data_IF_447557369821
#
_entry.id   IF_447557369821
#
_cell.length_a   1.000
_cell.length_b   1.000
_cell.length_c   1.000
_cell.angle_alpha   90.00
_cell.angle_beta   90.00
_cell.angle_gamma   90.00
#
_symmetry.space_group_name_H-M   'P 1'
#
loop_
_entity.id
_entity.type
_entity.pdbx_description
1 polymer ?
#
# COMPACT_ATOMS: atom_id res chain seq x y z
N UNK A 1 -10.80 -72.78 21.15
CA UNK A 1 -10.86 -73.06 19.66
C UNK A 1 -10.97 -71.19 19.37
N UNK A 2 -9.75 -70.87 19.52
CA UNK A 2 -8.93 -71.40 18.71
C UNK A 2 -8.99 -70.98 17.30
N UNK A 3 -9.26 -69.99 16.45
CA UNK A 3 -7.95 -69.62 15.76
C UNK A 3 -8.49 -68.02 14.94
N UNK A 4 -7.87 -66.78 15.36
CA UNK A 4 -8.11 -65.89 14.60
C UNK A 4 -6.72 -65.94 13.84
N UNK A 5 -6.84 -65.92 12.49
CA UNK A 5 -5.51 -65.47 11.52
C UNK A 5 -4.87 -64.13 11.36
N UNK A 6 -3.55 -63.98 11.96
CA UNK A 6 -2.93 -63.24 11.85
C UNK A 6 -2.37 -62.54 10.38
N UNK A 7 -3.05 -62.02 9.28
CA UNK A 7 -2.10 -62.17 8.12
C UNK A 7 -2.23 -60.98 7.54
N UNK A 8 -1.71 -59.65 8.20
CA UNK A 8 -1.64 -58.71 6.98
C UNK A 8 -0.56 -57.49 7.37
N UNK A 9 0.04 -56.74 6.24
CA UNK A 9 1.19 -55.78 7.11
C UNK A 9 0.68 -54.36 7.61
N UNK A 10 0.88 -54.41 8.52
CA UNK A 10 0.38 -53.23 8.83
C UNK A 10 1.84 -52.09 9.07
N UNK A 11 3.30 -52.88 9.13
CA UNK A 11 4.45 -51.81 9.11
C UNK A 11 4.28 -51.09 7.77
N UNK A 12 4.03 -51.43 6.46
CA UNK A 12 4.48 -51.07 5.43
C UNK A 12 3.34 -49.64 4.57
N UNK A 13 2.35 -50.13 5.30
CA UNK A 13 0.77 -48.53 5.14
C UNK A 13 1.56 -47.68 6.33
N UNK A 14 2.15 -47.77 7.67
CA UNK A 14 2.14 -46.83 8.56
C UNK A 14 3.58 -46.17 8.34
N UNK A 15 4.42 -46.85 7.58
CA UNK A 15 5.73 -46.16 7.15
C UNK A 15 5.34 -45.32 6.15
N UNK A 16 4.88 -45.83 4.75
CA UNK A 16 4.23 -44.53 4.22
C UNK A 16 3.31 -43.54 4.38
N UNK A 17 1.91 -43.60 5.21
CA UNK A 17 1.42 -42.52 5.44
C UNK A 17 2.34 -41.81 6.41
N UNK A 18 3.63 -42.02 7.94
CA UNK A 18 4.23 -41.30 8.25
C UNK A 18 5.17 -40.88 7.31
N UNK A 19 6.06 -41.53 5.84
CA UNK A 19 6.86 -40.55 4.81
C UNK A 19 6.47 -39.45 4.58
N UNK A 20 4.65 -39.50 3.98
CA UNK A 20 3.52 -38.78 3.36
C UNK A 20 3.53 -37.55 4.35
N UNK A 21 3.17 -37.92 5.69
CA UNK A 21 2.57 -36.92 6.17
C UNK A 21 4.27 -36.30 7.05
N UNK A 22 5.16 -37.14 7.01
CA UNK A 22 6.95 -35.94 7.14
C UNK A 22 7.46 -35.23 5.73
N UNK A 23 6.70 -35.41 4.65
CA UNK A 23 6.91 -34.43 3.43
C UNK A 23 6.22 -33.67 3.43
N UNK A 24 4.94 -33.76 3.77
CA UNK A 24 4.03 -32.63 3.86
C UNK A 24 4.17 -31.82 5.08
N UNK A 25 4.95 -32.09 5.93
CA UNK A 25 4.88 -31.37 7.57
C UNK A 25 6.49 -30.22 6.67
N UNK A 26 7.34 -31.12 6.08
CA UNK A 26 8.55 -30.33 5.26
C UNK A 26 8.02 -29.41 4.73
N UNK A 27 7.17 -29.83 3.77
CA UNK A 27 7.37 -28.99 2.48
C UNK A 27 6.04 -27.39 3.25
N UNK A 28 5.73 -27.69 4.26
CA UNK A 28 4.76 -26.59 4.94
C UNK A 28 5.99 -25.30 5.56
N UNK A 29 6.71 -26.35 6.22
CA UNK A 29 8.05 -25.28 6.65
C UNK A 29 9.04 -24.40 6.02
N UNK A 30 8.64 -24.88 4.45
CA UNK A 30 9.84 -24.58 3.45
C UNK A 30 9.22 -23.20 3.25
N UNK A 31 8.08 -22.90 2.62
CA UNK A 31 7.34 -22.09 2.29
C UNK A 31 6.72 -20.54 3.02
N UNK A 32 7.30 -20.79 4.12
CA UNK A 32 6.98 -20.05 5.30
C UNK A 32 8.48 -19.34 5.78
N UNK A 33 9.55 -20.04 5.74
CA UNK A 33 11.18 -19.49 5.58
C UNK A 33 11.21 -19.26 4.35
N UNK A 34 11.37 -19.26 3.28
CA UNK A 34 11.36 -18.08 1.87
C UNK A 34 10.58 -16.54 2.06
N UNK A 35 9.44 -16.82 2.85
CA UNK A 35 9.30 -15.47 3.24
C UNK A 35 9.36 -14.25 4.14
N UNK A 36 10.39 -15.15 5.44
CA UNK A 36 10.60 -14.33 6.06
C UNK A 36 12.08 -14.03 6.29
N UNK A 37 12.66 -14.81 5.23
CA UNK A 37 14.51 -14.56 4.99
C UNK A 37 14.55 -13.12 4.11
N UNK A 38 13.74 -12.64 3.58
CA UNK A 38 13.72 -10.71 2.93
C UNK A 38 13.60 -9.58 3.97
N UNK A 39 14.26 -9.98 5.55
CA UNK A 39 14.75 -8.89 6.01
C UNK A 39 16.28 -9.67 6.08
N UNK A 40 16.92 -8.69 5.84
CA UNK A 40 18.38 -7.67 6.35
C UNK A 40 19.54 -7.81 5.72
N UNK A 41 19.96 -8.86 4.54
CA UNK A 41 21.16 -9.18 4.21
C UNK A 41 21.49 -7.91 3.00
N UNK A 42 21.04 -7.32 2.46
CA UNK A 42 21.10 -6.05 1.66
C UNK A 42 19.91 -5.14 0.99
N UNK A 43 19.71 -4.21 2.04
CA UNK A 43 18.79 -2.98 1.49
C UNK A 43 19.58 -2.25 -0.05
N UNK A 44 18.46 -2.29 -1.40
CA UNK A 44 19.25 -2.20 -2.08
C UNK A 44 18.95 -0.57 -2.12
N UNK A 45 20.19 0.31 -1.97
CA UNK A 45 19.92 1.56 -1.73
C UNK A 45 19.92 2.16 -3.23
N UNK A 46 19.97 1.80 -4.35
CA UNK A 46 20.06 3.00 -5.69
C UNK A 46 18.92 2.61 -6.24
N UNK A 47 18.30 1.24 -5.79
CA UNK A 47 17.20 1.08 -6.66
C UNK A 47 16.01 0.90 -5.45
N UNK A 48 15.94 1.88 -4.52
CA UNK A 48 14.31 1.71 -3.56
C UNK A 48 12.99 1.32 -4.21
N UNK A 49 11.96 0.58 -3.34
CA UNK A 49 10.74 0.64 -3.86
C UNK A 49 9.98 1.83 -3.62
N UNK A 50 9.14 1.86 -4.81
CA UNK A 50 8.15 3.11 -4.67
C UNK A 50 7.74 3.03 -3.45
N UNK A 51 7.11 2.14 -2.65
CA UNK A 51 6.49 2.42 -1.45
C UNK A 51 6.91 2.43 -0.51
N UNK A 52 8.79 2.21 -0.52
CA UNK A 52 9.75 2.59 0.63
C UNK A 52 9.62 4.08 0.98
N UNK A 53 9.71 4.93 -0.78
CA UNK A 53 10.39 6.22 -1.02
C UNK A 53 8.83 7.19 -0.47
N UNK A 54 7.99 6.44 -0.94
CA UNK A 54 6.01 7.32 0.13
C UNK A 54 6.41 7.55 1.10
N UNK A 55 6.77 6.15 2.20
CA UNK A 55 7.11 6.16 3.42
C UNK A 55 8.07 7.09 3.77
N UNK A 56 9.88 7.91 3.16
CA UNK A 56 10.54 8.63 3.59
C UNK A 56 9.38 10.06 3.17
N UNK A 57 10.44 10.66 4.02
CA UNK A 57 9.89 12.17 3.96
C UNK A 57 10.83 12.84 2.83
N UNK A 58 9.89 13.83 2.58
CA UNK A 58 10.45 14.54 1.69
C UNK A 58 12.18 14.97 1.16
N UNK A 59 12.73 15.31 2.20
CA UNK A 59 14.20 15.57 2.04
C UNK A 59 14.77 14.23 2.21
N UNK A 60 14.42 12.82 2.76
CA UNK A 60 15.50 11.89 3.08
C UNK A 60 15.23 10.47 1.70
N UNK A 61 14.58 10.86 0.75
CA UNK A 61 14.51 10.36 -0.51
C UNK A 61 15.90 10.74 -1.06
N UNK A 62 15.78 9.26 -1.92
CA UNK A 62 17.14 9.23 -2.92
C UNK A 62 17.13 10.72 -3.58
N UNK A 63 16.06 11.25 -4.48
CA UNK A 63 16.02 12.62 -5.16
C UNK A 63 14.91 13.02 -4.12
N UNK A 64 15.53 14.56 -3.94
CA UNK A 64 14.08 15.41 -2.85
C UNK A 64 12.85 16.17 -3.92
N UNK A 65 11.76 15.33 -3.43
CA UNK A 65 10.63 15.88 -4.42
C UNK A 65 9.59 16.41 -3.37
N UNK A 66 8.75 17.76 -3.74
CA UNK A 66 7.80 18.01 -3.53
C UNK A 66 6.53 17.37 -3.04
N UNK A 67 5.94 17.05 -2.06
CA UNK A 67 4.74 16.18 -1.46
C UNK A 67 3.19 17.33 -2.29
N UNK A 68 3.52 18.48 -2.61
CA UNK A 68 2.50 19.47 -2.62
C UNK A 68 2.25 19.53 -4.76
N UNK A 69 1.24 19.42 -4.69
CA UNK A 69 0.39 19.78 -6.37
C UNK A 69 -0.61 21.15 -6.43
N UNK A 70 -0.46 21.09 -8.00
CA UNK A 70 -1.92 22.26 -8.03
C UNK A 70 -2.96 21.20 -8.63
N UNK A 71 -3.47 21.72 -7.98
CA UNK A 71 -5.12 21.41 -8.40
C UNK A 71 -6.08 22.22 -8.83
N UNK A 72 -6.91 21.29 -10.24
CA UNK A 72 -8.06 22.47 -10.95
C UNK A 72 -9.49 22.39 -10.27
N UNK A 73 -9.74 23.49 -9.41
CA UNK A 73 -11.13 22.93 -8.49
C UNK A 73 -12.37 23.42 -9.64
N UNK A 74 -13.56 22.84 -9.96
CA UNK A 74 -14.61 23.63 -10.42
C UNK A 74 -15.21 23.58 -9.11
N UNK A 75 -15.88 25.17 -9.77
CA UNK A 75 -16.73 25.81 -8.47
C UNK A 75 -18.51 25.04 -8.94
N UNK A 76 -18.98 24.66 -7.95
CA UNK A 76 -20.30 24.40 -7.87
C UNK A 76 -21.46 25.24 -8.61
N UNK A 77 -21.23 26.48 -8.03
CA UNK A 77 -22.14 27.38 -8.98
C UNK A 77 -22.27 27.57 -10.22
N UNK A 78 -20.57 28.59 -10.62
CA UNK A 78 -19.93 28.93 -12.10
C UNK A 78 -19.27 28.14 -12.88
N UNK A 79 -19.30 27.08 -12.75
CA UNK A 79 -18.64 25.81 -13.27
C UNK A 79 -17.06 26.37 -14.19
N UNK A 80 -16.54 27.57 -13.97
CA UNK A 80 -15.40 27.69 -13.87
C UNK A 80 -13.94 27.17 -13.45
N UNK A 81 -13.04 27.03 -13.40
CA UNK A 81 -12.24 26.31 -13.50
C UNK A 81 -11.01 27.21 -12.96
N UNK A 82 -10.91 26.61 -11.48
CA UNK A 82 -9.72 27.34 -11.14
C UNK A 82 -8.64 26.51 -10.90
N UNK A 83 -7.10 27.20 -10.83
CA UNK A 83 -5.96 26.15 -10.74
C UNK A 83 -5.54 26.73 -9.20
N UNK A 84 -5.35 25.88 -7.98
CA UNK A 84 -5.39 26.17 -6.91
C UNK A 84 -4.28 25.50 -6.52
N UNK A 85 -3.69 26.07 -5.59
CA UNK A 85 -2.51 25.21 -4.82
C UNK A 85 -2.75 24.30 -3.97
N UNK A 86 -2.69 22.89 -3.30
CA UNK A 86 -2.89 22.14 -2.19
C UNK A 86 -2.35 22.49 -0.91
N UNK A 87 -1.21 23.53 -0.57
CA UNK A 87 -1.65 24.03 0.97
C UNK A 87 -1.21 25.56 0.53
N UNK A 88 -2.56 25.88 -0.36
CA UNK A 88 -2.35 27.43 -0.38
C UNK A 88 -2.56 28.14 1.20
N UNK A 89 -2.33 29.13 1.59
CA UNK A 89 -2.31 29.65 2.37
C UNK A 89 -3.18 31.19 2.63
N UNK A 90 -3.59 31.45 1.29
CA UNK A 90 -4.64 32.42 1.64
C UNK A 90 -5.87 31.36 0.88
N UNK A 91 -7.18 32.71 1.66
CA UNK A 91 -8.26 31.84 0.96
C UNK A 91 -8.47 32.30 -0.19
N UNK A 92 -8.93 31.06 -1.16
CA UNK A 92 -8.52 31.27 -2.51
C UNK A 92 -10.31 31.65 -3.15
N UNK A 93 -10.90 32.53 -4.15
CA UNK A 93 -11.97 32.91 -4.44
C UNK A 93 -11.80 32.58 -6.12
N UNK A 94 -12.61 32.34 -6.04
CA UNK A 94 -13.30 31.57 -7.51
C UNK A 94 -13.51 33.02 -8.59
N UNK A 95 -12.75 33.09 -9.41
CA UNK A 95 -12.54 34.54 -10.51
C UNK A 95 -13.91 34.76 -11.07
N UNK A 96 -14.81 33.90 -11.01
CA UNK A 96 -16.40 34.72 -11.96
C UNK A 96 -17.28 34.98 -10.69
N UNK A 97 -17.48 34.03 -9.77
CA UNK A 97 -18.44 34.63 -9.22
C UNK A 97 -18.03 34.16 -7.88
N UNK A 98 -16.86 34.92 -7.07
CA UNK A 98 -15.87 35.50 -6.05
C UNK A 98 -16.41 34.28 -4.67
N UNK A 99 -16.99 33.15 -4.92
CA UNK A 99 -17.14 31.85 -3.70
C UNK A 99 -15.89 31.71 -3.19
N UNK A 100 -16.01 31.38 -1.74
CA UNK A 100 -14.72 30.83 -1.46
C UNK A 100 -14.72 29.18 -2.12
N UNK A 101 -13.65 29.07 -2.88
CA UNK A 101 -12.73 27.37 -3.10
C UNK A 101 -12.55 26.83 -1.94
N UNK A 102 -11.43 27.37 -1.18
CA UNK A 102 -10.78 26.66 -0.06
C UNK A 102 -9.88 28.12 1.27
N UNK A 103 -10.16 27.51 2.00
CA UNK A 103 -9.93 27.64 3.36
C UNK A 103 -8.38 27.35 3.73
N UNK A 104 -7.24 27.94 4.29
CA UNK A 104 -5.76 27.84 4.63
C UNK A 104 -6.04 27.13 5.97
N UNK A 105 -5.56 25.54 5.73
CA UNK A 105 -4.57 25.41 6.93
C UNK A 105 -3.96 25.04 7.37
N UNK A 106 -3.50 24.17 8.30
CA UNK A 106 -1.43 23.79 8.80
C UNK A 106 -1.03 22.93 7.72
N UNK A 107 -2.09 22.59 7.01
CA UNK A 107 -1.74 21.48 6.00
C UNK A 107 -2.29 21.40 4.63
N UNK A 108 -3.08 20.62 4.04
CA UNK A 108 -3.86 20.98 2.27
C UNK A 108 -4.99 21.82 3.03
N UNK A 109 -5.14 22.27 2.23
CA UNK A 109 -6.45 23.32 2.26
C UNK A 109 -7.53 22.70 2.16
N UNK A 110 -8.41 23.04 3.10
CA UNK A 110 -10.11 22.53 2.89
C UNK A 110 -10.74 23.43 2.14
N UNK A 111 -11.17 22.54 0.84
CA UNK A 111 -11.82 22.60 0.08
C UNK A 111 -13.41 23.03 0.53
N UNK A 112 -14.11 23.52 0.19
CA UNK A 112 -15.53 24.41 0.42
C UNK A 112 -16.37 22.80 -0.34
N UNK A 113 -17.13 22.88 0.39
CA UNK A 113 -18.91 21.64 -0.03
C UNK A 113 -19.12 21.85 -1.41
N UNK A 114 -18.98 21.00 -2.10
CA UNK A 114 -19.71 20.90 -3.06
C UNK A 114 -18.20 21.45 -4.51
N UNK A 115 -17.16 21.91 -4.05
CA UNK A 115 -16.15 21.97 -5.18
C UNK A 115 -15.84 20.48 -5.74
N UNK A 116 -15.12 20.18 -6.93
CA UNK A 116 -14.69 19.12 -7.60
C UNK A 116 -13.59 19.69 -8.01
N UNK A 117 -12.57 18.74 -7.54
CA UNK A 117 -11.05 18.76 -7.95
C UNK A 117 -10.38 17.65 -8.86
N UNK A 118 -9.55 18.03 -9.49
CA UNK A 118 -8.57 16.80 -10.11
C UNK A 118 -7.12 17.75 -10.01
N UNK A 119 -6.09 16.50 -9.78
CA UNK A 119 -4.59 16.98 -10.18
C UNK A 119 -4.53 17.19 -11.47
N UNK A 120 -3.50 18.59 -11.43
CA UNK A 120 -2.70 18.80 -12.73
C UNK A 120 -1.72 17.94 -12.63
N UNK A 121 -1.22 17.28 -13.74
CA UNK A 121 -0.08 16.58 -14.04
C UNK A 121 1.46 17.37 -14.24
#
# INVERSE_FOLDING_TARGET
MLEWKPDLPTGHIIIILASVLLELFNNFDKRKHQKLIKMTLAVDLLNPSAEYERKQHKLKRLVQSPNSYFMDVKCPGCFAITTVFSHAQSVVLCGSCASVLCQPTGGKARLTEGCSFRRKN
#
